data_IF_479696791283
#
_entry.id   IF_479696791283
#
_cell.length_a   1.000
_cell.length_b   1.000
_cell.length_c   1.000
_cell.angle_alpha   90.00
_cell.angle_beta   90.00
_cell.angle_gamma   90.00
#
_symmetry.space_group_name_H-M   'P 1'
#
loop_
_entity.id
_entity.type
_entity.pdbx_description
1 polymer ?
#
# COMPACT_ATOMS: atom_id res chain seq x y z
N UNK A 1 -33.03 -31.36 -44.11
CA UNK A 1 -32.81 -32.02 -42.28
C UNK A 1 -31.81 -30.80 -42.03
N UNK A 2 -32.54 -29.60 -41.37
CA UNK A 2 -31.59 -28.65 -40.41
C UNK A 2 -31.13 -29.38 -39.16
N UNK A 3 -29.86 -29.56 -39.40
CA UNK A 3 -29.47 -29.63 -38.26
C UNK A 3 -28.49 -28.58 -37.08
N UNK A 4 -29.99 -27.70 -36.17
CA UNK A 4 -29.40 -27.38 -35.07
C UNK A 4 -27.75 -27.25 -34.11
N UNK A 5 -27.12 -26.89 -34.21
CA UNK A 5 -26.16 -27.22 -33.44
C UNK A 5 -26.00 -26.22 -32.44
N UNK A 6 -26.72 -27.64 -30.77
CA UNK A 6 -27.30 -26.70 -29.70
C UNK A 6 -25.37 -26.18 -29.19
N UNK A 7 -25.35 -25.02 -29.34
CA UNK A 7 -24.72 -24.11 -28.35
C UNK A 7 -24.32 -24.49 -27.30
N UNK A 8 -24.48 -25.26 -26.53
CA UNK A 8 -23.89 -25.73 -25.04
C UNK A 8 -22.66 -24.16 -24.25
N UNK A 9 -23.54 -23.16 -24.58
CA UNK A 9 -22.55 -22.31 -23.37
C UNK A 9 -22.63 -22.66 -22.57
N UNK A 10 -21.50 -23.01 -21.77
CA UNK A 10 -21.28 -23.08 -20.69
C UNK A 10 -20.58 -21.81 -19.75
N UNK A 11 -21.65 -21.21 -19.33
CA UNK A 11 -21.74 -19.83 -18.53
C UNK A 11 -21.21 -20.35 -17.18
N UNK A 12 -19.88 -20.69 -17.29
CA UNK A 12 -18.88 -21.16 -16.09
C UNK A 12 -18.72 -19.05 -14.99
N UNK A 13 -19.88 -19.15 -14.81
CA UNK A 13 -20.39 -17.79 -13.59
C UNK A 13 -18.89 -17.84 -12.77
N UNK A 14 -18.08 -17.67 -13.12
CA UNK A 14 -16.88 -17.89 -12.23
C UNK A 14 -17.29 -16.74 -10.87
N UNK A 15 -17.50 -16.96 -9.49
CA UNK A 15 -18.36 -16.20 -8.76
C UNK A 15 -17.37 -15.26 -8.35
N UNK A 16 -17.21 -14.03 -8.84
CA UNK A 16 -16.56 -12.67 -8.63
C UNK A 16 -16.30 -12.22 -7.41
N UNK A 17 -15.83 -13.21 -6.62
CA UNK A 17 -15.09 -12.86 -5.28
C UNK A 17 -14.75 -11.54 -5.51
N UNK A 18 -16.08 -10.22 -4.73
CA UNK A 18 -15.07 -8.96 -4.64
C UNK A 18 -14.29 -9.03 -3.55
N UNK A 19 -12.52 -9.34 -4.29
CA UNK A 19 -11.66 -9.11 -3.54
C UNK A 19 -11.58 -7.76 -2.91
N UNK A 20 -11.28 -7.15 -1.80
CA UNK A 20 -10.69 -5.60 -1.58
C UNK A 20 -9.07 -5.12 -2.33
N UNK A 21 -8.67 -6.37 -2.55
CA UNK A 21 -7.28 -6.13 -3.37
C UNK A 21 -7.95 -5.68 -4.98
N UNK A 22 -9.18 -6.70 -5.70
CA UNK A 22 -9.23 -6.21 -7.20
C UNK A 22 -10.35 -4.58 -6.86
N UNK A 23 -10.27 -4.30 -5.91
CA UNK A 23 -11.23 -2.81 -5.76
C UNK A 23 -10.37 -1.64 -5.57
N UNK A 24 -8.88 -2.26 -4.87
CA UNK A 24 -7.75 -1.06 -4.43
C UNK A 24 -7.09 -1.23 -5.98
N UNK A 25 -7.20 -1.83 -6.79
CA UNK A 25 -6.53 -2.14 -7.62
C UNK A 25 -7.58 -1.46 -9.06
N UNK A 26 -8.26 -1.70 -9.02
CA UNK A 26 -9.65 -0.68 -9.86
C UNK A 26 -9.16 0.59 -9.99
N UNK A 27 -9.58 1.04 -8.25
CA UNK A 27 -9.24 2.56 -7.75
C UNK A 27 -7.74 2.75 -8.09
N UNK A 28 -6.77 2.46 -8.25
CA UNK A 28 -5.39 2.90 -8.79
C UNK A 28 -5.78 2.95 -10.17
N UNK A 29 -6.41 2.19 -10.67
CA UNK A 29 -6.09 2.15 -12.41
C UNK A 29 -7.08 3.44 -13.09
N UNK A 30 -8.30 3.35 -12.20
CA UNK A 30 -9.01 4.92 -12.26
C UNK A 30 -8.17 5.61 -12.33
N UNK A 31 -7.53 6.03 -11.49
CA UNK A 31 -6.58 7.19 -11.15
C UNK A 31 -4.86 7.43 -11.60
N UNK A 32 -5.01 6.25 -12.56
CA UNK A 32 -3.18 6.72 -13.08
C UNK A 32 -3.43 7.73 -14.12
N UNK A 33 -3.79 8.43 -14.26
CA UNK A 33 -3.79 9.59 -15.09
C UNK A 33 -3.60 10.41 -14.45
N UNK A 34 -3.82 10.49 -12.75
CA UNK A 34 -3.53 11.67 -12.06
C UNK A 34 -1.86 10.95 -11.04
N UNK A 35 -1.68 9.98 -11.54
CA UNK A 35 -0.73 9.14 -10.63
C UNK A 35 0.59 10.02 -9.89
N UNK A 36 1.24 10.61 -10.75
CA UNK A 36 2.08 11.31 -10.47
C UNK A 36 1.69 12.63 -9.12
N UNK A 37 0.38 12.59 -9.59
CA UNK A 37 -0.04 14.10 -8.45
C UNK A 37 -0.28 13.59 -7.18
N UNK A 38 -1.00 12.26 -6.85
CA UNK A 38 -1.33 11.74 -6.31
C UNK A 38 -0.33 10.45 -5.67
N UNK A 39 0.80 10.55 -6.23
CA UNK A 39 2.21 9.88 -5.92
C UNK A 39 2.98 10.71 -4.52
N UNK A 40 2.80 11.98 -5.16
CA UNK A 40 3.19 12.93 -4.32
C UNK A 40 2.76 13.64 -2.86
N UNK A 41 1.30 13.53 -3.07
CA UNK A 41 0.28 13.45 -1.76
C UNK A 41 0.88 11.97 -1.12
N UNK A 42 0.89 10.93 -1.62
CA UNK A 42 1.42 9.88 -0.69
C UNK A 42 3.49 9.81 -0.42
N UNK A 43 3.76 10.45 -0.70
CA UNK A 43 4.88 10.72 -0.45
C UNK A 43 4.69 11.67 0.91
N UNK A 44 3.85 12.59 0.92
CA UNK A 44 4.22 14.01 1.70
C UNK A 44 3.30 12.93 3.25
N UNK A 45 2.21 12.34 2.84
CA UNK A 45 1.39 11.84 4.38
C UNK A 45 2.28 10.47 4.66
N UNK A 46 3.01 9.51 3.67
CA UNK A 46 4.05 8.71 4.64
C UNK A 46 4.77 8.98 5.01
N UNK A 47 5.58 9.87 4.72
CA UNK A 47 7.34 10.95 5.39
C UNK A 47 6.37 11.25 6.90
N UNK A 48 5.16 11.85 7.07
CA UNK A 48 4.53 12.80 8.06
C UNK A 48 4.27 11.67 8.69
N UNK A 49 3.96 10.40 8.95
CA UNK A 49 3.57 9.43 9.67
C UNK A 49 4.80 8.81 9.89
N UNK A 50 5.93 8.41 9.36
CA UNK A 50 7.08 7.67 9.34
C UNK A 50 7.75 8.59 10.28
N UNK A 51 8.06 10.21 10.29
CA UNK A 51 8.34 11.00 11.16
C UNK A 51 7.69 10.86 12.68
N UNK A 52 6.76 10.80 12.91
CA UNK A 52 6.38 10.06 13.91
C UNK A 52 6.76 8.83 14.70
N UNK A 53 6.30 7.84 13.81
CA UNK A 53 6.85 6.34 14.53
C UNK A 53 8.55 6.49 14.61
N UNK A 54 9.54 7.18 13.98
CA UNK A 54 10.72 7.74 14.05
C UNK A 54 11.06 8.46 15.54
N UNK A 55 10.75 9.62 15.30
CA UNK A 55 10.21 10.32 16.89
C UNK A 55 9.99 9.36 18.17
N UNK A 56 9.18 8.52 18.12
CA UNK A 56 8.34 7.29 19.07
C UNK A 56 9.89 6.62 19.03
N UNK A 57 10.35 6.05 18.18
CA UNK A 57 11.73 4.80 18.31
C UNK A 57 12.67 5.42 18.71
N UNK A 58 13.33 6.96 19.30
CA UNK A 58 14.09 7.71 19.66
C UNK A 58 13.78 7.88 21.31
N UNK A 59 12.50 8.10 21.39
CA UNK A 59 12.13 8.60 22.71
C UNK A 59 12.76 7.75 24.19
N UNK A 60 13.27 8.36 25.08
CA UNK A 60 13.90 7.46 26.25
C UNK A 60 14.73 6.58 25.76
N UNK A 61 14.72 5.55 25.18
CA UNK A 61 15.24 4.56 25.00
C UNK A 61 15.37 3.96 23.19
N UNK A 62 16.78 4.10 22.76
CA UNK A 62 16.67 4.30 20.66
C UNK A 62 16.39 2.64 20.85
N UNK A 63 15.32 2.27 20.26
CA UNK A 63 14.83 0.93 19.87
C UNK A 63 15.04 0.71 18.27
N UNK A 64 16.27 0.30 17.96
CA UNK A 64 16.78 0.35 16.30
C UNK A 64 15.99 -0.43 15.65
N UNK A 65 14.87 -1.40 15.82
CA UNK A 65 13.90 -2.15 14.54
C UNK A 65 13.41 -1.56 14.60
N UNK A 66 12.39 -0.71 15.04
CA UNK A 66 10.92 0.18 14.50
C UNK A 66 11.54 1.49 13.89
N UNK A 67 13.39 1.87 14.53
CA UNK A 67 13.56 3.01 13.71
C UNK A 67 14.21 2.37 12.10
N UNK A 68 14.79 1.82 11.65
CA UNK A 68 15.18 1.04 10.82
C UNK A 68 13.97 0.93 9.89
N UNK A 69 13.39 -0.07 10.28
CA UNK A 69 12.33 -0.45 9.55
C UNK A 69 11.29 0.94 9.11
N UNK A 70 11.32 1.84 9.84
CA UNK A 70 10.23 3.12 9.09
C UNK A 70 11.47 3.69 8.79
N UNK A 71 12.55 4.06 8.41
CA UNK A 71 13.48 4.54 7.31
C UNK A 71 13.61 3.97 6.53
N UNK A 72 13.82 2.34 6.15
CA UNK A 72 13.78 1.85 5.14
C UNK A 72 12.49 1.89 4.24
N UNK A 73 11.71 1.55 5.14
CA UNK A 73 9.82 1.97 4.24
C UNK A 73 9.60 3.06 4.17
N UNK A 74 10.30 3.94 4.57
CA UNK A 74 9.73 5.59 4.21
C UNK A 74 10.83 5.16 2.98
N UNK A 75 11.86 5.60 3.07
CA UNK A 75 12.60 5.62 2.00
C UNK A 75 12.64 5.04 0.33
N UNK A 76 12.22 3.61 0.89
CA UNK A 76 11.99 2.29 -0.28
C UNK A 76 10.63 3.26 -0.98
N UNK A 77 9.52 3.50 -0.27
CA UNK A 77 8.45 3.89 -0.98
C UNK A 77 8.91 5.50 -1.75
N UNK A 78 9.43 6.17 -1.29
CA UNK A 78 9.91 7.47 -1.86
C UNK A 78 10.55 6.81 -3.42
N UNK A 79 11.85 5.96 -3.11
CA UNK A 79 12.45 5.62 -4.15
C UNK A 79 11.78 4.53 -5.16
N UNK A 80 10.61 3.72 -5.16
CA UNK A 80 9.81 3.38 -6.03
C UNK A 80 8.84 4.39 -6.66
N UNK A 81 8.69 5.44 -5.87
CA UNK A 81 7.80 6.71 -6.53
C UNK A 81 8.77 7.25 -8.12
N UNK A 82 9.72 7.54 -7.44
CA UNK A 82 10.62 8.46 -8.09
C UNK A 82 11.23 7.41 -9.03
N UNK A 83 11.27 6.11 -9.38
CA UNK A 83 11.86 5.23 -10.43
C UNK A 83 10.71 5.14 -11.77
N UNK A 84 9.91 6.06 -11.18
CA UNK A 84 8.76 5.44 -12.80
C UNK A 84 8.38 4.56 -12.66
N UNK A 85 8.07 3.53 -11.70
CA UNK A 85 7.32 2.14 -12.03
C UNK A 85 5.59 2.79 -11.83
N UNK A 86 5.58 1.13 -12.60
CA UNK A 86 3.70 1.61 -12.79
C UNK A 86 3.00 1.53 -11.36
N UNK A 87 2.16 2.94 -11.51
CA UNK A 87 1.61 3.15 -10.41
C UNK A 87 1.07 2.66 -9.13
N UNK A 88 0.55 1.19 -10.00
CA UNK A 88 0.27 0.18 -8.95
C UNK A 88 1.33 -0.54 -8.22
N UNK A 89 2.56 -0.45 -8.38
CA UNK A 89 3.38 -0.51 -7.33
C UNK A 89 3.74 0.10 -6.59
N UNK A 90 3.92 1.91 -7.19
CA UNK A 90 3.69 2.99 -6.44
C UNK A 90 2.98 2.68 -4.88
N UNK A 91 1.91 3.02 -5.47
CA UNK A 91 0.54 3.15 -4.75
C UNK A 91 0.21 1.29 -3.42
N UNK A 92 0.72 0.78 -3.88
CA UNK A 92 1.03 -0.60 -2.73
C UNK A 92 2.47 -0.47 -2.11
N UNK A 93 3.47 -0.03 -2.11
CA UNK A 93 4.85 0.45 -1.46
C UNK A 93 4.17 1.53 -0.20
N UNK A 94 3.45 2.73 -0.90
CA UNK A 94 3.13 3.59 0.22
C UNK A 94 1.97 3.12 1.25
N UNK A 95 1.15 1.97 0.66
CA UNK A 95 -0.03 1.14 1.54
C UNK A 95 0.63 0.49 2.37
N UNK A 96 1.82 -0.05 1.98
CA UNK A 96 2.42 -1.00 2.61
C UNK A 96 3.65 -0.50 4.01
N UNK A 97 3.75 0.77 3.68
CA UNK A 97 4.94 1.70 4.60
C UNK A 97 3.59 2.39 5.36
N UNK A 98 3.14 2.70 4.93
CA UNK A 98 1.76 3.29 5.86
C UNK A 98 1.43 2.31 7.01
N UNK A 99 0.82 1.46 6.62
CA UNK A 99 0.66 0.54 7.43
C UNK A 99 1.35 -0.36 8.57
N UNK A 100 2.90 -0.65 7.68
CA UNK A 100 3.55 -0.78 8.61
C UNK A 100 4.11 0.16 9.85
N UNK A 101 4.24 1.04 9.34
CA UNK A 101 4.82 2.55 10.60
C UNK A 101 3.56 2.31 11.41
N UNK A 102 2.01 2.68 10.93
CA UNK A 102 1.19 2.86 11.71
C UNK A 102 1.23 1.56 12.89
N UNK A 103 1.11 0.28 11.93
CA UNK A 103 1.85 -0.98 13.31
C UNK A 103 2.75 -0.68 14.40
N UNK A 104 4.22 -0.25 13.72
CA UNK A 104 5.32 0.21 14.54
C UNK A 104 4.80 1.16 15.83
N UNK A 105 3.90 2.40 15.78
CA UNK A 105 3.47 3.42 16.11
C UNK A 105 2.53 2.66 17.71
N UNK A 106 1.89 1.92 16.81
CA UNK A 106 0.93 1.29 17.95
C UNK A 106 1.26 0.42 19.04
N UNK A 107 2.39 -0.36 18.27
CA UNK A 107 3.70 -1.20 19.22
C UNK A 107 4.54 -0.44 20.25
N UNK A 108 5.21 0.90 19.62
CA UNK A 108 5.85 1.53 20.60
C UNK A 108 5.42 2.05 21.33
N UNK A 109 3.94 2.82 21.32
CA UNK A 109 3.09 3.25 22.10
C UNK A 109 2.46 2.48 23.33
N UNK A 110 2.21 0.93 22.96
CA UNK A 110 1.85 0.09 23.68
C UNK A 110 3.25 -0.53 24.77
N UNK A 111 4.20 -0.08 24.12
CA UNK A 111 5.60 -0.69 25.09
C UNK A 111 5.80 0.68 25.96
N UNK A 112 5.53 1.68 25.52
CA UNK A 112 5.57 2.98 26.24
C UNK A 112 4.82 3.40 27.10
N UNK A 113 3.40 3.03 27.17
CA UNK A 113 2.50 2.93 28.44
C UNK A 113 2.50 1.58 29.01
N UNK A 114 3.58 0.48 29.55
CA UNK A 114 3.85 -0.54 30.14
C UNK A 114 5.10 0.64 30.75
#
# INVERSE_FOLDING_TARGET
>A
MITTQNINTDITLKPRSFSLIDYINKKIQQEEKNGIGIAVILIMVSTMIASFSAALAIHKQINIIPLAFTCISAMGANAVAISQRPFKYIAWAFIISIVGNIGMIIYQLALLAI
#
